data_IF_863771344779
#
_entry.id   IF_863771344779
#
_cell.length_a   1.000
_cell.length_b   1.000
_cell.length_c   1.000
_cell.angle_alpha   90.00
_cell.angle_beta   90.00
_cell.angle_gamma   90.00
#
_symmetry.space_group_name_H-M   'P 1'
#
loop_
_entity.id
_entity.type
_entity.pdbx_description
1 polymer ?
#
# COMPACT_ATOMS: atom_id res chain seq x y z
N UNK A 1 8.34 26.02 2.68
CA UNK A 1 8.58 24.83 3.39
C UNK A 1 8.02 23.48 2.20
N UNK A 2 9.00 22.63 1.79
CA UNK A 2 8.27 21.41 1.25
C UNK A 2 7.45 20.85 2.42
N UNK A 3 5.94 20.45 2.63
CA UNK A 3 5.65 20.01 3.30
C UNK A 3 6.08 17.98 3.23
N UNK A 4 6.51 17.40 3.89
CA UNK A 4 7.00 15.82 3.77
C UNK A 4 5.41 15.52 3.34
N UNK A 5 5.32 14.34 2.79
CA UNK A 5 4.05 13.48 1.95
C UNK A 5 4.48 12.66 1.41
N UNK A 6 3.50 11.54 1.48
CA UNK A 6 4.16 10.38 1.00
C UNK A 6 2.71 10.23 0.17
N UNK A 7 2.45 9.73 -1.06
CA UNK A 7 1.64 8.93 -2.09
C UNK A 7 1.52 7.39 -1.89
N UNK A 8 0.20 6.98 -1.75
CA UNK A 8 -0.37 5.79 -0.91
C UNK A 8 -0.13 4.67 -2.44
N UNK A 9 0.58 3.93 -2.27
CA UNK A 9 1.00 2.76 -3.22
C UNK A 9 -0.26 2.58 -4.07
N UNK A 10 -2.10 2.33 -2.86
CA UNK A 10 -2.97 1.56 -3.53
C UNK A 10 -3.62 2.52 -4.44
N UNK A 11 -3.92 3.89 -3.64
CA UNK A 11 -4.59 4.91 -4.14
C UNK A 11 -4.60 6.09 -4.86
N UNK A 12 -3.19 6.20 -4.72
CA UNK A 12 -2.48 7.39 -5.09
C UNK A 12 -2.61 8.73 -4.60
N UNK A 13 -3.29 8.44 -3.26
CA UNK A 13 -3.48 9.86 -2.01
C UNK A 13 -2.32 10.59 -1.70
N UNK A 14 -1.69 11.45 -1.43
CA UNK A 14 -0.83 12.10 -0.87
C UNK A 14 -1.23 12.38 0.80
N UNK A 15 -0.66 11.51 1.28
CA UNK A 15 -1.07 11.85 2.71
C UNK A 15 0.22 12.59 3.64
N UNK A 16 0.05 13.01 4.48
CA UNK A 16 0.58 13.71 5.75
C UNK A 16 2.00 12.47 6.01
N UNK A 17 3.22 12.74 6.66
CA UNK A 17 4.14 11.96 6.74
C UNK A 17 4.12 11.51 8.22
N UNK A 18 2.78 12.18 9.04
CA UNK A 18 2.48 12.00 10.49
C UNK A 18 1.20 10.69 10.49
N UNK A 19 1.05 10.74 9.60
CA UNK A 19 -0.24 9.55 9.39
C UNK A 19 0.81 8.05 8.80
N UNK A 20 0.54 7.17 9.75
CA UNK A 20 1.02 5.77 9.73
C UNK A 20 0.28 4.90 8.14
N UNK A 21 -0.90 5.24 8.44
CA UNK A 21 -2.21 4.68 7.24
C UNK A 21 -2.61 5.66 6.23
N UNK A 22 -3.36 5.07 5.50
CA UNK A 22 -3.84 5.95 3.93
C UNK A 22 -5.39 6.75 4.66
N UNK A 23 -5.52 8.22 4.91
CA UNK A 23 -6.62 8.37 5.11
C UNK A 23 -7.80 8.26 4.24
N UNK A 24 -7.84 7.66 2.97
CA UNK A 24 -8.56 7.23 2.26
C UNK A 24 -9.06 5.85 2.00
N UNK A 25 -7.84 5.13 1.75
CA UNK A 25 -8.21 3.04 1.85
C UNK A 25 -7.76 2.67 2.88
N UNK A 26 -7.25 3.54 4.27
CA UNK A 26 -6.95 2.52 5.69
C UNK A 26 -5.67 2.02 5.43
N UNK A 27 -5.15 1.96 4.08
CA UNK A 27 -3.78 0.95 4.02
C UNK A 27 -2.97 1.49 4.73
N UNK A 28 -1.68 0.62 5.42
CA UNK A 28 -0.74 1.21 5.83
C UNK A 28 0.08 1.52 4.72
N UNK A 29 1.36 2.90 4.96
CA UNK A 29 2.40 3.56 4.40
C UNK A 29 3.18 2.28 3.83
N UNK A 30 3.62 1.85 4.48
CA UNK A 30 4.76 0.97 3.99
C UNK A 30 4.18 -0.59 3.80
N UNK A 31 3.25 -0.84 3.67
CA UNK A 31 2.51 -2.05 2.76
C UNK A 31 3.00 -2.47 1.51
N UNK A 32 2.99 -3.58 0.86
CA UNK A 32 3.64 -3.42 -0.24
C UNK A 32 2.67 -4.01 -1.10
N UNK A 33 1.04 -4.26 -0.53
CA UNK A 33 0.26 -4.96 -1.26
C UNK A 33 -0.07 -6.32 -0.73
N UNK A 34 -1.05 -7.25 -1.00
CA UNK A 34 -0.89 -8.63 -0.88
C UNK A 34 0.19 -9.13 -1.63
N UNK A 35 1.24 -9.70 -1.26
CA UNK A 35 1.79 -11.08 -1.96
C UNK A 35 1.41 -11.35 -3.25
N UNK A 36 1.47 -10.92 -4.27
CA UNK A 36 0.55 -11.38 -5.46
C UNK A 36 0.87 -12.95 -5.26
N UNK A 37 -0.42 -13.64 -5.01
CA UNK A 37 -0.02 -15.20 -4.50
C UNK A 37 0.78 -15.85 -6.05
N UNK A 38 1.84 -16.44 -5.29
CA UNK A 38 2.33 -17.07 -6.02
C UNK A 38 1.28 -17.89 -6.38
N UNK A 39 1.33 -17.99 -7.88
CA UNK A 39 -0.17 -19.32 -7.77
C UNK A 39 0.83 -20.15 -7.89
N UNK A 40 0.23 -20.95 -6.82
CA UNK A 40 0.39 -22.06 -6.41
C UNK A 40 -0.10 -23.03 -7.76
N UNK A 41 0.52 -23.76 -8.82
CA UNK A 41 0.53 -24.22 -9.67
C UNK A 41 -0.17 -25.62 -8.92
N UNK A 42 -1.55 -24.99 -9.44
CA UNK A 42 -2.23 -26.71 -9.41
C UNK A 42 -2.06 -27.94 -9.98
N UNK A 43 -0.98 -28.44 -8.67
CA UNK A 43 -0.75 -30.31 -9.18
C UNK A 43 -1.64 -31.04 -9.42
N UNK A 44 -3.11 -30.29 -9.79
CA UNK A 44 -3.71 -31.82 -10.66
C UNK A 44 -2.91 -33.41 -10.64
N UNK A 45 -3.22 -34.16 -9.82
CA UNK A 45 -3.20 -35.11 -9.75
C UNK A 45 -4.38 -36.24 -8.61
#
# INVERSE_FOLDING_TARGET
>A
MRHKVWSCKFCTLENEVKLEKCKACGQWRYSYGQPFSTCAPNIGT
#
